data_IF_084620310818
#
_entry.id   IF_084620310818
#
_cell.length_a   1.000
_cell.length_b   1.000
_cell.length_c   1.000
_cell.angle_alpha   90.00
_cell.angle_beta   90.00
_cell.angle_gamma   90.00
#
_symmetry.space_group_name_H-M   'P 1'
#
loop_
_entity.id
_entity.type
_entity.pdbx_description
1 polymer ?
#
# COMPACT_ATOMS: atom_id res chain seq x y z
N UNK A 1 4.71 17.59 21.29
CA UNK A 1 3.70 18.13 19.98
C UNK A 1 2.80 16.76 20.73
N UNK A 2 1.05 16.94 21.05
CA UNK A 2 0.10 15.89 21.34
C UNK A 2 -0.10 15.50 20.12
N UNK A 3 -0.03 14.18 19.57
CA UNK A 3 -0.23 13.53 18.68
C UNK A 3 -1.55 12.60 19.14
N UNK A 4 -1.99 12.65 19.75
CA UNK A 4 -3.65 12.22 20.45
C UNK A 4 -4.38 12.66 19.21
N UNK A 5 -4.61 14.03 18.78
CA UNK A 5 -5.71 14.59 18.20
C UNK A 5 -5.53 13.39 16.74
N UNK A 6 -4.36 13.01 16.42
CA UNK A 6 -4.85 12.18 15.04
C UNK A 6 -5.06 10.35 15.43
N UNK A 7 -4.89 10.18 16.63
CA UNK A 7 -5.61 8.64 16.99
C UNK A 7 -6.52 8.66 17.52
N UNK A 8 -7.10 9.93 17.62
CA UNK A 8 -8.61 9.81 18.61
C UNK A 8 -9.86 10.04 17.32
N UNK A 9 -9.40 10.47 16.22
CA UNK A 9 -10.00 10.58 15.09
C UNK A 9 -10.27 9.49 14.16
N UNK A 10 -9.07 8.86 13.98
CA UNK A 10 -8.57 7.33 13.23
C UNK A 10 -9.82 6.30 14.12
N UNK A 11 -9.76 6.78 15.54
CA UNK A 11 -10.61 5.30 16.55
C UNK A 11 -11.93 6.06 16.33
N UNK A 12 -12.40 7.18 16.09
CA UNK A 12 -13.72 8.10 15.87
C UNK A 12 -14.32 6.90 14.37
N UNK A 13 -13.29 7.16 13.25
CA UNK A 13 -13.66 6.50 11.85
C UNK A 13 -13.86 5.38 12.06
N UNK A 14 -12.53 4.70 12.71
CA UNK A 14 -13.23 2.84 12.90
C UNK A 14 -13.93 2.80 13.40
N UNK A 15 -14.62 3.43 14.51
CA UNK A 15 -16.08 2.78 14.92
C UNK A 15 -17.21 3.15 14.19
N UNK A 16 -16.82 3.85 13.69
CA UNK A 16 -18.24 4.12 12.27
C UNK A 16 -18.15 3.23 11.35
N UNK A 17 -16.94 2.22 10.97
CA UNK A 17 -16.78 1.31 9.97
C UNK A 17 -17.38 -0.18 11.04
N UNK A 18 -16.91 0.23 12.37
CA UNK A 18 -17.70 -1.54 13.19
C UNK A 18 -19.64 -1.39 12.93
N UNK A 19 -19.99 0.30 13.28
CA UNK A 19 -21.51 0.43 13.90
C UNK A 19 -22.23 0.75 12.10
N UNK A 20 -21.91 0.98 11.05
CA UNK A 20 -22.23 1.08 9.75
C UNK A 20 -22.29 -0.17 9.11
N UNK A 21 -23.43 -0.86 8.76
CA UNK A 21 -23.21 -2.47 8.14
C UNK A 21 -22.76 -2.05 6.68
N UNK A 22 -23.19 -0.68 6.03
CA UNK A 22 -22.64 -0.56 4.84
C UNK A 22 -21.57 -0.44 4.59
N UNK A 23 -20.53 0.62 5.47
CA UNK A 23 -19.15 0.63 5.64
C UNK A 23 -18.46 -0.84 6.20
N UNK A 24 -19.15 -1.89 7.11
CA UNK A 24 -18.60 -3.14 7.51
C UNK A 24 -18.60 -4.53 6.43
N UNK A 25 -19.56 -3.97 5.12
CA UNK A 25 -19.65 -4.43 3.78
C UNK A 25 -18.41 -3.85 3.08
N UNK A 26 -18.03 -2.92 2.88
CA UNK A 26 -16.70 -2.02 2.67
C UNK A 26 -15.93 -2.69 2.99
N UNK A 27 -15.56 -2.70 4.28
CA UNK A 27 -14.22 -3.56 4.99
C UNK A 27 -13.93 -4.82 4.66
N UNK A 28 -15.28 -5.68 4.41
CA UNK A 28 -15.04 -7.05 4.03
C UNK A 28 -14.97 -7.30 2.50
N UNK A 29 -15.01 -6.50 1.57
CA UNK A 29 -14.84 -6.51 0.10
C UNK A 29 -13.19 -7.19 -0.44
N UNK A 30 -12.43 -6.53 0.25
CA UNK A 30 -11.10 -7.06 -0.17
C UNK A 30 -10.70 -8.90 0.43
N UNK A 31 -11.90 -9.44 0.98
CA UNK A 31 -11.57 -10.27 1.35
C UNK A 31 -12.33 -11.45 0.59
N UNK A 32 -13.32 -11.07 -0.41
CA UNK A 32 -14.51 -11.17 -0.99
C UNK A 32 -13.54 -11.47 -2.57
N UNK A 33 -13.27 -12.57 -2.83
CA UNK A 33 -12.75 -13.20 -3.76
C UNK A 33 -13.57 -12.69 -5.53
N UNK A 34 -14.61 -12.84 -5.25
CA UNK A 34 -15.26 -12.47 -6.54
C UNK A 34 -15.97 -11.15 -6.76
N UNK A 35 -15.35 -9.89 -5.78
CA UNK A 35 -15.31 -8.84 -5.66
C UNK A 35 -14.50 -8.10 -6.88
N UNK A 36 -14.91 -6.82 -7.52
CA UNK A 36 -14.12 -6.00 -8.02
C UNK A 36 -13.00 -5.86 -7.42
N UNK A 37 -13.37 -5.04 -6.44
CA UNK A 37 -12.50 -4.48 -5.02
C UNK A 37 -11.14 -4.79 -5.19
N UNK A 38 -11.45 -6.72 -4.68
CA UNK A 38 -10.65 -7.73 -4.46
C UNK A 38 -9.61 -7.55 -5.87
N UNK A 39 -10.16 -7.70 -7.26
CA UNK A 39 -9.73 -7.71 -8.07
C UNK A 39 -8.10 -6.85 -7.93
N UNK A 40 -8.95 -5.43 -7.97
CA UNK A 40 -7.47 -4.29 -7.96
C UNK A 40 -6.58 -4.28 -6.75
N UNK A 41 -7.08 -4.53 -5.67
CA UNK A 41 -6.12 -5.49 -4.13
C UNK A 41 -5.40 -6.41 -4.70
N UNK A 42 -5.75 -7.38 -5.25
CA UNK A 42 -5.25 -8.85 -5.38
C UNK A 42 -3.98 -8.48 -6.49
N UNK A 43 -4.28 -7.47 -7.40
CA UNK A 43 -3.31 -7.03 -8.53
C UNK A 43 -1.90 -6.40 -8.01
N UNK A 44 -1.82 -5.67 -6.70
CA UNK A 44 -0.90 -5.28 -5.86
C UNK A 44 -0.06 -6.43 -5.31
N UNK A 45 -1.17 -7.20 -4.52
CA UNK A 45 -0.42 -8.23 -3.61
C UNK A 45 0.42 -9.52 -4.60
N UNK A 46 -0.27 -9.68 -5.95
CA UNK A 46 0.33 -10.44 -6.53
C UNK A 46 1.65 -9.75 -7.02
N UNK A 47 1.98 -9.02 -7.16
CA UNK A 47 3.49 -8.48 -7.50
C UNK A 47 4.36 -9.07 -6.68
N UNK A 48 4.22 -9.25 -5.32
CA UNK A 48 5.16 -9.90 -3.97
C UNK A 48 5.18 -11.23 -4.29
N UNK A 49 4.71 -12.19 -5.01
CA UNK A 49 4.21 -13.61 -4.90
C UNK A 49 5.85 -14.29 -5.39
N UNK A 50 6.80 -13.30 -6.31
CA UNK A 50 7.86 -13.83 -6.25
C UNK A 50 9.01 -13.89 -5.24
N UNK A 51 8.75 -13.32 -4.30
CA UNK A 51 9.75 -13.08 -2.65
C UNK A 51 9.01 -14.24 -2.10
N UNK A 52 7.91 -14.56 -2.00
CA UNK A 52 7.26 -15.16 -1.42
C UNK A 52 7.48 -16.93 -1.23
N UNK A 53 8.39 -17.42 0.12
CA UNK A 53 8.77 -18.73 0.54
C UNK A 53 7.94 -19.28 1.52
N UNK A 54 7.86 -20.49 1.68
CA UNK A 54 7.44 -21.27 2.18
C UNK A 54 7.80 -21.07 3.76
N UNK A 55 7.32 -21.17 4.91
CA UNK A 55 7.69 -20.84 6.36
C UNK A 55 8.25 -19.59 6.35
N UNK A 56 8.26 -18.60 6.42
CA UNK A 56 8.50 -17.28 6.43
C UNK A 56 7.63 -17.24 7.29
N UNK A 57 8.05 -16.18 8.12
CA UNK A 57 7.57 -15.38 9.37
C UNK A 57 7.07 -14.13 8.63
N UNK A 58 5.87 -13.75 8.64
CA UNK A 58 5.97 -12.43 7.98
C UNK A 58 5.11 -11.37 9.17
N UNK A 59 5.03 -10.59 9.20
CA UNK A 59 4.30 -8.98 9.99
C UNK A 59 3.64 -7.99 8.88
N UNK A 60 2.14 -7.95 8.82
CA UNK A 60 1.20 -7.04 8.22
C UNK A 60 1.37 -5.91 8.98
N UNK A 61 0.98 -4.58 9.06
CA UNK A 61 0.87 -3.34 9.60
C UNK A 61 0.31 -2.48 8.79
N UNK A 62 -1.36 -2.13 9.91
CA UNK A 62 -2.08 -1.48 9.37
C UNK A 62 -3.46 -1.87 7.82
N UNK A 63 -3.11 -3.55 8.86
CA UNK A 63 -4.21 -4.29 8.30
C UNK A 63 -5.53 -4.60 8.91
N UNK A 64 -5.87 -3.91 9.45
CA UNK A 64 -6.98 -3.40 10.04
C UNK A 64 -8.47 -3.72 9.40
N UNK A 65 -8.35 -4.21 7.97
CA UNK A 65 -9.56 -4.58 7.21
C UNK A 65 -10.06 -6.08 7.33
N UNK A 66 -10.25 -6.54 8.69
CA UNK A 66 -10.30 -7.96 8.44
C UNK A 66 -8.95 -9.14 8.48
N UNK A 67 -7.88 -8.12 8.31
CA UNK A 67 -6.25 -8.63 8.15
C UNK A 67 -6.28 -9.32 6.92
N UNK A 68 -6.80 -8.74 5.48
CA UNK A 68 -6.61 -9.12 4.22
C UNK A 68 -5.23 -9.51 3.69
N UNK A 69 -4.47 -8.25 4.25
CA UNK A 69 -2.97 -9.09 3.72
C UNK A 69 -2.54 -10.17 4.27
N UNK A 70 -2.82 -10.31 5.33
CA UNK A 70 -2.50 -11.46 5.95
C UNK A 70 -3.08 -12.77 5.70
N UNK A 71 -4.53 -12.56 5.31
CA UNK A 71 -5.26 -13.80 4.79
C UNK A 71 -4.65 -13.91 3.32
N UNK A 72 -4.46 -13.28 2.85
CA UNK A 72 -3.77 -13.38 1.33
C UNK A 72 -2.47 -14.10 1.33
N UNK A 73 -1.87 -13.70 2.08
CA UNK A 73 -0.18 -14.37 2.61
C UNK A 73 -0.52 -15.84 3.08
N UNK A 74 -1.37 -16.16 3.99
CA UNK A 74 -1.73 -17.24 4.70
C UNK A 74 -2.14 -18.44 3.29
N UNK A 75 -2.94 -17.81 2.49
CA UNK A 75 -3.46 -18.28 1.27
C UNK A 75 -2.16 -18.63 0.45
N UNK A 76 -1.61 -18.18 0.57
CA UNK A 76 0.17 -18.53 -0.40
C UNK A 76 1.15 -19.21 0.40
N UNK A 77 0.80 -19.62 1.67
CA UNK A 77 1.59 -20.25 2.30
C UNK A 77 2.48 -19.53 3.27
N UNK A 78 2.38 -18.37 3.16
CA UNK A 78 3.18 -17.70 4.17
C UNK A 78 2.50 -17.55 6.42
N UNK A 79 3.74 -18.02 7.09
CA UNK A 79 2.96 -17.54 8.31
C UNK A 79 3.24 -16.14 8.72
N UNK A 80 1.71 -15.43 8.50
CA UNK A 80 1.88 -14.20 8.76
C UNK A 80 0.97 -13.52 10.14
N UNK A 81 1.65 -12.44 10.82
CA UNK A 81 1.20 -11.93 12.09
C UNK A 81 0.76 -10.74 11.72
N UNK A 82 -0.77 -10.56 11.24
CA UNK A 82 -1.47 -9.20 10.96
C UNK A 82 -1.43 -8.17 12.43
N UNK A 83 -0.86 -7.00 12.02
CA UNK A 83 -1.45 -5.90 13.26
C UNK A 83 -1.93 -4.55 12.72
N UNK A 84 -2.51 -3.82 13.59
CA UNK A 84 -3.37 -2.74 13.55
C UNK A 84 -3.52 -1.96 14.55
N UNK A 85 -3.50 -0.39 14.78
CA UNK A 85 -3.93 0.06 15.98
C UNK A 85 -5.86 -0.68 16.31
N UNK A 86 -6.37 -1.06 15.50
CA UNK A 86 -7.77 -1.54 16.03
C UNK A 86 -7.88 -2.88 15.78
N UNK A 87 -8.31 -3.92 16.78
CA UNK A 87 -8.30 -5.05 15.99
C UNK A 87 -9.74 -5.65 16.44
N UNK A 88 -10.98 -5.22 16.49
CA UNK A 88 -12.02 -5.66 16.46
C UNK A 88 -12.15 -6.37 15.38
N UNK A 89 -12.33 -6.22 13.96
CA UNK A 89 -12.37 -6.98 12.61
C UNK A 89 -10.77 -7.79 12.87
N UNK A 90 -9.80 -7.62 13.06
CA UNK A 90 -9.00 -8.75 12.98
C UNK A 90 -9.65 -9.90 14.11
N UNK A 91 -10.04 -9.39 15.28
CA UNK A 91 -10.69 -10.75 16.21
C UNK A 91 -11.42 -11.49 15.41
N UNK A 92 -12.30 -11.20 14.91
CA UNK A 92 -13.67 -11.28 13.93
C UNK A 92 -12.58 -12.49 12.68
N UNK A 93 -12.00 -11.70 11.89
CA UNK A 93 -11.26 -12.80 10.81
C UNK A 93 -10.31 -13.85 11.30
N UNK A 94 -9.58 -13.85 12.67
CA UNK A 94 -9.00 -14.72 13.19
C UNK A 94 -10.03 -15.65 13.64
N UNK A 95 -11.17 -15.47 14.45
CA UNK A 95 -12.55 -15.97 14.86
C UNK A 95 -12.44 -17.56 13.13
N UNK A 96 -12.53 -16.49 12.24
CA UNK A 96 -13.51 -17.42 11.27
C UNK A 96 -12.02 -18.13 10.27
N UNK A 97 -10.89 -18.21 11.00
CA UNK A 97 -9.60 -19.19 10.46
C UNK A 97 -9.15 -18.20 9.04
N UNK A 98 -9.04 -16.97 9.03
CA UNK A 98 -8.52 -16.22 8.01
C UNK A 98 -7.53 -15.80 8.14
N UNK A 99 -7.14 -15.53 9.14
CA UNK A 99 -5.61 -15.15 9.72
C UNK A 99 -4.90 -16.01 10.54
N UNK A 100 -4.11 -16.29 11.25
CA UNK A 100 -3.39 -17.31 12.19
C UNK A 100 -3.02 -16.37 13.54
N UNK A 101 -2.67 -15.20 13.00
CA UNK A 101 -2.61 -14.28 14.67
C UNK A 101 -2.75 -12.60 14.37
N UNK A 102 -3.14 -12.00 15.40
CA UNK A 102 -2.90 -10.54 15.24
C UNK A 102 -2.57 -10.46 16.46
N UNK A 103 -2.13 -8.90 16.97
CA UNK A 103 -1.98 -7.59 17.88
C UNK A 103 -2.57 -6.37 17.67
N UNK A 104 -2.86 -5.87 18.71
CA UNK A 104 -3.32 -4.28 18.66
C UNK A 104 -1.41 -3.72 18.69
N UNK A 105 -1.04 -2.83 17.56
CA UNK A 105 0.25 -2.31 17.44
C UNK A 105 0.17 -0.47 16.93
N UNK A 106 0.91 -0.17 17.36
CA UNK A 106 1.48 1.40 16.68
C UNK A 106 2.41 1.11 15.94
N UNK A 107 1.95 1.44 14.48
CA UNK A 107 3.35 1.33 13.13
C UNK A 107 4.57 2.19 13.83
N UNK A 108 4.24 3.14 14.19
CA UNK A 108 5.21 4.00 14.86
C UNK A 108 6.28 3.61 16.35
N UNK A 109 5.67 2.45 16.79
CA UNK A 109 6.49 1.88 17.77
C UNK A 109 6.14 0.44 18.59
N UNK A 110 6.47 -0.65 17.40
CA UNK A 110 6.08 -1.83 17.58
C UNK A 110 6.73 -2.78 18.64
N UNK A 111 5.58 -3.13 19.34
CA UNK A 111 5.83 -4.05 20.36
C UNK A 111 6.79 -5.31 20.02
N UNK A 112 7.71 -5.50 19.32
CA UNK A 112 8.17 -6.86 18.85
C UNK A 112 9.56 -6.30 18.86
N UNK A 113 10.41 -7.82 19.27
CA UNK A 113 11.78 -7.34 19.74
C UNK A 113 12.36 -7.65 17.98
N UNK A 114 13.56 -6.94 17.46
CA UNK A 114 14.47 -7.01 16.72
C UNK A 114 14.67 -8.19 16.05
N UNK A 115 14.36 -7.84 14.75
CA UNK A 115 14.66 -9.62 13.40
C UNK A 115 13.96 -10.58 14.45
N UNK A 116 12.23 -10.24 14.43
CA UNK A 116 11.10 -11.15 14.78
C UNK A 116 10.71 -11.82 13.21
N UNK A 117 10.42 -11.07 12.55
CA UNK A 117 9.89 -11.30 11.47
C UNK A 117 10.63 -11.77 9.99
N UNK A 118 10.74 -12.32 8.97
CA UNK A 118 11.48 -12.47 8.04
C UNK A 118 11.45 -11.16 7.16
N UNK A 119 9.95 -10.66 6.88
CA UNK A 119 9.65 -9.31 5.80
C UNK A 119 8.16 -8.76 6.76
N UNK A 120 8.32 -7.68 6.68
CA UNK A 120 7.65 -6.79 7.07
C UNK A 120 6.64 -6.38 5.96
N UNK A 121 5.23 -6.30 5.74
CA UNK A 121 4.57 -5.45 4.89
C UNK A 121 3.22 -4.77 5.08
N UNK A 122 3.68 -3.18 4.48
CA UNK A 122 2.75 -2.57 4.77
C UNK A 122 2.26 -1.64 3.41
N UNK A 123 0.60 -1.60 3.17
CA UNK A 123 -0.29 -1.55 2.36
C UNK A 123 -1.20 -0.55 2.29
N UNK A 124 -1.20 0.97 1.99
CA UNK A 124 -2.08 1.25 1.77
C UNK A 124 -1.96 2.44 3.59
N UNK A 125 -1.44 1.94 4.45
CA UNK A 125 -1.17 2.85 5.61
C UNK A 125 -0.50 3.60 5.84
N UNK A 126 0.55 3.82 5.27
CA UNK A 126 2.08 5.04 5.56
C UNK A 126 1.12 6.33 5.43
N UNK A 127 0.45 6.61 4.52
CA UNK A 127 -0.12 7.64 3.70
C UNK A 127 -0.80 8.59 5.12
N UNK A 128 -1.90 7.38 5.66
CA UNK A 128 -2.59 7.85 7.02
C UNK A 128 -1.51 8.41 8.38
N UNK A 129 -0.50 7.74 8.51
CA UNK A 129 0.28 8.15 9.52
C UNK A 129 0.73 9.70 9.89
N UNK A 130 0.55 10.35 10.79
CA UNK A 130 1.45 11.48 11.24
C UNK A 130 3.26 11.78 10.57
N UNK A 131 3.69 10.12 11.08
CA UNK A 131 4.60 10.30 11.29
C UNK A 131 5.11 8.71 10.09
N UNK A 132 5.03 9.02 8.69
CA UNK A 132 5.34 7.62 8.24
C UNK A 132 6.64 7.11 8.56
N UNK A 133 7.97 8.08 8.31
CA UNK A 133 9.21 7.58 8.54
C UNK A 133 9.29 6.90 9.91
N UNK A 134 8.68 7.08 10.95
CA UNK A 134 8.86 6.04 12.13
C UNK A 134 8.59 5.00 11.98
N UNK A 135 7.44 4.83 11.64
CA UNK A 135 6.82 3.62 10.86
C UNK A 135 7.93 2.21 10.05
N UNK A 136 8.28 2.97 9.43
CA UNK A 136 9.45 2.38 8.39
C UNK A 136 11.03 1.90 8.92
N UNK A 137 11.50 2.80 10.10
CA UNK A 137 11.61 2.74 10.71
C UNK A 137 12.01 1.49 12.00
N UNK A 138 10.59 1.67 12.64
CA UNK A 138 10.33 0.15 13.42
C UNK A 138 10.49 -1.20 12.02
N UNK A 139 9.48 -0.88 11.54
CA UNK A 139 9.42 -2.15 10.31
C UNK A 139 10.62 -2.66 10.27
N UNK A 140 11.69 -2.30 9.41
CA UNK A 140 13.00 -2.43 9.23
C UNK A 140 14.08 -2.51 10.80
N UNK A 141 14.16 -2.56 12.01
CA UNK A 141 14.08 -2.46 12.88
C UNK A 141 13.49 -4.52 12.95
N UNK A 142 12.25 -4.60 13.14
CA UNK A 142 11.57 -5.71 13.06
C UNK A 142 11.60 -6.85 12.39
N UNK A 143 12.25 -6.19 10.98
CA UNK A 143 12.29 -7.30 9.93
C UNK A 143 13.65 -8.30 9.80
N UNK A 144 14.10 -8.83 9.34
CA UNK A 144 15.34 -9.92 8.99
C UNK A 144 15.67 -10.02 7.44
N UNK A 145 14.77 -9.31 6.84
CA UNK A 145 15.18 -9.72 5.15
C UNK A 145 15.13 -8.23 4.41
N UNK A 146 13.88 -7.50 4.71
CA UNK A 146 13.14 -6.24 4.08
C UNK A 146 11.82 -5.90 4.68
N UNK A 147 11.26 -4.67 4.17
CA UNK A 147 10.15 -4.16 4.36
C UNK A 147 9.51 -4.17 3.13
N UNK A 148 8.12 -4.39 2.68
CA UNK A 148 7.70 -4.17 1.73
C UNK A 148 6.69 -2.86 1.73
N UNK A 149 6.69 -1.92 0.95
CA UNK A 149 5.67 -1.05 0.70
C UNK A 149 4.99 -1.31 -0.40
N UNK A 150 3.31 -0.97 -0.35
CA UNK A 150 2.94 -0.62 -1.40
C UNK A 150 1.84 0.76 -0.94
N UNK A 151 2.36 1.78 -1.60
CA UNK A 151 1.36 2.88 -1.25
C UNK A 151 1.37 3.82 -2.94
N UNK A 152 0.28 5.11 -2.52
CA UNK A 152 0.11 5.97 -3.48
C UNK A 152 1.65 6.40 -3.68
N UNK A 153 1.54 6.65 -4.96
CA UNK A 153 2.88 7.02 -5.62
C UNK A 153 3.02 9.32 -5.70
N UNK A 154 3.87 9.08 -5.29
CA UNK A 154 3.80 11.44 -5.02
C UNK A 154 3.19 11.59 -6.74
N UNK A 155 2.32 12.17 -6.72
CA UNK A 155 1.88 12.84 -8.25
C UNK A 155 2.57 13.88 -8.78
N UNK A 156 3.76 14.38 -8.06
CA UNK A 156 4.62 15.33 -8.07
C UNK A 156 5.97 14.86 -8.42
N UNK A 157 6.69 13.84 -9.95
CA UNK A 157 7.90 13.41 -10.09
C UNK A 157 9.13 15.39 -10.10
N UNK A 158 9.86 15.54 -10.00
CA UNK A 158 11.26 16.39 -9.72
C UNK A 158 11.99 17.03 -11.17
N UNK A 159 10.98 16.51 -12.45
CA UNK A 159 11.87 16.54 -14.00
C UNK A 159 11.37 16.84 -14.82
N UNK A 160 9.28 16.95 -15.42
CA UNK A 160 8.80 17.25 -16.32
C UNK A 160 7.84 18.26 -16.62
N UNK A 161 8.51 19.40 -17.39
CA UNK A 161 7.85 20.43 -17.03
C UNK A 161 6.41 20.53 -18.15
N UNK A 162 6.34 19.64 -19.06
CA UNK A 162 4.99 19.05 -19.43
C UNK A 162 3.97 18.09 -18.57
N UNK A 163 4.48 17.53 -17.90
CA UNK A 163 3.47 16.78 -16.96
C UNK A 163 3.18 18.14 -15.82
N UNK A 164 3.87 18.78 -15.14
CA UNK A 164 3.48 19.74 -14.22
C UNK A 164 2.72 20.87 -14.80
N UNK A 165 2.29 20.82 -16.53
CA UNK A 165 1.81 22.00 -17.67
C UNK A 165 0.27 20.55 -17.28
N UNK A 166 0.59 19.99 -17.52
CA UNK A 166 -0.46 19.27 -17.74
C UNK A 166 -1.41 19.00 -16.34
N UNK A 167 -0.93 18.57 -15.24
CA UNK A 167 -1.47 18.58 -13.46
C UNK A 167 -1.92 20.29 -13.27
N UNK A 168 -1.54 21.32 -13.69
CA UNK A 168 -1.81 22.75 -13.59
C UNK A 168 -3.38 22.75 -14.36
N UNK A 169 -3.04 22.38 -15.57
CA UNK A 169 -4.21 22.58 -16.65
C UNK A 169 -5.30 21.62 -16.54
N UNK A 170 -5.18 20.35 -15.89
CA UNK A 170 -6.25 19.27 -15.24
C UNK A 170 -6.91 20.07 -14.08
N UNK A 171 -6.16 20.89 -13.16
CA UNK A 171 -6.19 21.67 -12.07
C UNK A 171 -7.28 22.98 -12.09
N UNK A 172 -6.81 23.67 -13.41
CA UNK A 172 -7.43 24.74 -13.83
C UNK A 172 -9.21 24.37 -14.17
N UNK A 173 -8.96 23.28 -14.76
CA UNK A 173 -10.20 22.74 -15.47
C UNK A 173 -11.63 22.17 -14.70
N UNK A 174 -10.73 21.36 -13.34
CA UNK A 174 -11.56 21.21 -12.07
C UNK A 174 -11.79 22.23 -11.64
N UNK A 175 -10.67 23.32 -11.50
CA UNK A 175 -11.47 24.61 -10.65
C UNK A 175 -12.75 25.18 -11.98
N UNK A 176 -12.78 25.45 -12.57
CA UNK A 176 -14.06 25.56 -13.47
C UNK A 176 -15.32 24.50 -13.44
N UNK A 177 -15.03 23.50 -13.21
CA UNK A 177 -16.02 22.53 -13.20
C UNK A 177 -16.92 21.96 -11.98
N UNK A 178 -15.76 22.56 -10.32
CA UNK A 178 -16.47 22.32 -9.26
C UNK A 178 -16.22 23.47 -8.45
N UNK A 179 -17.25 23.45 -7.34
CA UNK A 179 -17.83 25.14 -6.66
C UNK A 179 -16.30 24.23 -5.31
N UNK A 180 -15.78 23.35 -5.11
CA UNK A 180 -14.83 23.04 -4.60
C UNK A 180 -13.48 23.84 -4.58
N UNK A 181 -12.59 24.26 -3.85
CA UNK A 181 -11.48 24.58 -4.00
C UNK A 181 -10.55 23.79 -3.86
N UNK A 182 -10.38 22.41 -4.19
CA UNK A 182 -8.89 21.50 -3.62
C UNK A 182 -7.60 22.53 -3.91
N UNK A 183 -7.18 22.72 -2.80
CA UNK A 183 -5.68 22.68 -2.60
C UNK A 183 -4.76 21.95 -3.16
N UNK A 184 -4.09 22.35 -4.24
CA UNK A 184 -3.68 21.77 -5.43
C UNK A 184 -2.76 20.73 -5.15
N UNK A 185 -2.32 20.78 -4.54
CA UNK A 185 -0.38 19.99 -3.68
C UNK A 185 -0.48 19.74 -2.78
N UNK A 186 -1.24 19.83 -1.69
CA UNK A 186 -1.64 18.88 -0.50
C UNK A 186 -3.03 18.22 -0.70
N UNK A 187 -2.84 16.90 -0.20
CA UNK A 187 -3.77 16.00 0.55
C UNK A 187 -4.21 16.27 1.78
N UNK A 188 -5.62 16.17 2.54
CA UNK A 188 -6.10 16.01 3.71
C UNK A 188 -6.97 14.97 3.51
N UNK A 189 -7.04 14.35 4.52
CA UNK A 189 -8.29 13.29 4.62
C UNK A 189 -9.25 14.24 5.82
N UNK A 190 -10.67 13.85 5.30
CA UNK A 190 -11.83 14.49 6.17
C UNK A 190 -11.33 13.92 7.80
N UNK A 191 -10.70 13.29 7.88
CA UNK A 191 -10.03 13.14 9.42
C UNK A 191 -9.46 14.01 9.67
N UNK A 192 -8.42 14.88 8.79
CA UNK A 192 -8.02 15.95 9.09
C UNK A 192 -6.34 15.57 9.16
N UNK A 193 -5.69 14.00 8.59
CA UNK A 193 -4.16 13.92 8.55
C UNK A 193 -3.83 14.24 6.58
N UNK A 194 -2.46 14.82 6.77
CA UNK A 194 -2.22 15.23 5.37
C UNK A 194 -1.86 13.64 4.97
N UNK A 195 -1.99 13.57 3.68
CA UNK A 195 -1.78 12.29 2.80
C UNK A 195 -0.53 12.16 2.66
N UNK A 196 0.33 11.56 3.46
CA UNK A 196 1.76 10.92 2.55
C UNK A 196 2.08 10.07 1.28
N UNK A 197 2.32 11.23 0.23
CA UNK A 197 2.38 10.31 -0.85
C UNK A 197 3.84 10.03 -0.93
N UNK A 198 4.20 8.49 -1.22
CA UNK A 198 5.64 7.89 -1.65
C UNK A 198 6.63 8.12 -2.37
N UNK A 199 7.82 9.05 -2.51
CA UNK A 199 8.40 8.92 -3.52
C UNK A 199 9.99 7.86 -3.44
N UNK A 200 9.94 7.13 -4.46
CA UNK A 200 11.57 5.88 -4.61
C UNK A 200 12.14 7.47 -3.97
N UNK A 201 12.82 8.11 -4.75
CA UNK A 201 13.88 9.04 -4.12
C UNK A 201 13.84 8.83 -2.60
N UNK A 202 12.85 9.32 -1.85
CA UNK A 202 12.97 9.68 -0.33
C UNK A 202 13.66 8.54 0.25
N UNK A 203 12.72 6.84 -0.51
CA UNK A 203 13.59 5.96 0.31
C UNK A 203 14.57 5.08 -0.04
N UNK A 204 15.00 5.66 -1.33
CA UNK A 204 16.83 5.65 -1.56
C UNK A 204 17.61 6.27 -0.33
N UNK A 205 16.55 7.53 0.05
CA UNK A 205 17.82 8.48 1.07
C UNK A 205 17.37 7.75 2.59
N UNK A 206 16.27 7.06 2.76
CA UNK A 206 16.33 6.51 3.75
C UNK A 206 17.22 5.07 3.84
N UNK A 207 17.10 4.64 2.88
CA UNK A 207 18.43 3.61 3.20
C UNK A 207 19.82 3.87 2.97
N UNK A 208 20.17 5.03 2.45
CA UNK A 208 21.25 5.51 2.56
C UNK A 208 21.88 6.05 3.87
N UNK A 209 20.88 6.52 4.07
CA UNK A 209 21.63 7.27 5.90
C UNK A 209 21.20 6.20 7.13
N UNK A 210 20.36 4.93 6.76
CA UNK A 210 20.82 3.55 7.89
C UNK A 210 21.77 2.94 7.04
N UNK A 211 22.89 3.03 6.27
CA UNK A 211 24.12 2.49 5.27
C UNK A 211 23.53 1.10 4.83
N UNK A 212 21.83 1.24 3.90
CA UNK A 212 21.53 0.36 3.28
C UNK A 212 21.90 0.72 1.87
N UNK A 213 21.37 -0.49 1.22
CA UNK A 213 22.45 -0.03 -0.48
C UNK A 213 21.28 -0.75 -1.31
N UNK A 214 19.93 -1.74 -1.14
CA UNK A 214 20.02 -2.77 -1.67
C UNK A 214 18.41 -2.14 -1.65
N UNK A 215 17.42 -2.22 -2.93
CA UNK A 215 16.39 -1.52 -3.13
C UNK A 215 16.05 -2.44 -4.39
N UNK A 216 14.40 -2.61 -4.54
CA UNK A 216 13.51 -2.95 -5.67
C UNK A 216 12.60 -1.97 -5.98
N UNK A 217 11.99 -1.79 -7.28
CA UNK A 217 10.58 -1.27 -7.23
C UNK A 217 10.34 -1.75 -8.56
N UNK A 218 8.24 -2.05 -8.08
CA UNK A 218 7.60 -2.06 -9.29
C UNK A 218 6.56 -0.86 -9.17
N UNK A 219 5.90 -0.71 -10.21
CA UNK A 219 4.50 0.75 -10.04
C UNK A 219 3.60 -0.49 -10.99
N UNK A 220 2.62 -0.14 -10.81
CA UNK A 220 0.82 -0.69 -11.43
C UNK A 220 0.44 1.13 -10.94
N UNK A 221 -1.10 1.23 -12.47
CA UNK A 221 -1.86 2.23 -11.91
C UNK A 221 -3.25 0.78 -11.47
N UNK A 222 -4.06 2.08 -10.66
CA UNK A 222 -5.14 1.92 -9.87
C UNK A 222 -6.06 2.37 -10.48
N UNK A 223 -7.58 2.05 -10.07
CA UNK A 223 -8.35 2.89 -10.47
C UNK A 223 -9.70 2.56 -9.52
N UNK A 224 -10.62 3.76 -8.87
CA UNK A 224 -11.94 3.22 -7.93
C UNK A 224 -12.25 4.42 -8.03
N UNK A 225 -13.81 3.32 -8.40
CA UNK A 225 -14.96 4.20 -8.78
C UNK A 225 -16.27 3.65 -7.41
N UNK A 226 -16.97 4.76 -7.07
CA UNK A 226 -17.90 4.73 -5.78
C UNK A 226 -18.74 3.58 -6.34
N UNK A 227 -18.94 2.97 -5.38
CA UNK A 227 -19.77 1.79 -4.86
C UNK A 227 -19.06 0.39 -5.72
N UNK A 228 -17.72 0.32 -5.86
CA UNK A 228 -16.81 -0.71 -6.63
C UNK A 228 -16.81 -2.05 -6.13
N UNK A 229 -17.05 -1.84 -4.68
CA UNK A 229 -16.76 -2.82 -3.57
C UNK A 229 -18.25 -3.76 -3.65
N UNK A 230 -19.17 -3.49 -3.76
CA UNK A 230 -20.54 -4.31 -4.36
C UNK A 230 -20.55 -5.05 -6.02
N UNK A 231 -19.38 -4.48 -6.81
CA UNK A 231 -19.44 -4.56 -8.16
C UNK A 231 -18.53 -6.21 -8.01
N UNK A 232 -19.05 -7.26 -8.74
CA UNK A 232 -19.00 -8.26 -9.06
C UNK A 232 -17.93 -8.83 -10.14
N UNK A 233 -16.93 -9.09 -9.66
CA UNK A 233 -15.44 -9.68 -11.11
C UNK A 233 -16.00 -9.80 -12.32
N UNK A 234 -16.57 -10.97 -11.87
CA UNK A 234 -16.69 -12.00 -13.25
C UNK A 234 -18.29 -11.21 -13.67
N UNK A 235 -19.27 -10.44 -13.09
CA UNK A 235 -20.39 -9.75 -13.78
C UNK A 235 -21.40 -11.14 -13.43
N UNK A 236 -22.46 -10.14 -12.71
CA UNK A 236 -23.52 -11.25 -12.82
C UNK A 236 -24.84 -10.64 -13.57
N UNK A 237 -24.39 -9.31 -13.81
CA UNK A 237 -25.49 -8.61 -14.41
C UNK A 237 -24.69 -7.92 -15.68
N UNK A 238 -25.47 -7.36 -16.83
CA UNK A 238 -24.89 -6.29 -17.65
C UNK A 238 -24.02 -5.66 -17.49
N UNK A 239 -24.86 -4.72 -16.58
CA UNK A 239 -24.12 -3.85 -15.93
C UNK A 239 -22.62 -3.50 -15.03
N UNK A 240 -22.83 -5.16 -14.44
CA UNK A 240 -21.74 -5.23 -13.43
C UNK A 240 -20.32 -5.74 -14.67
N UNK A 241 -20.72 -6.24 -16.06
CA UNK A 241 -19.83 -6.71 -16.95
C UNK A 241 -19.22 -5.06 -17.52
N UNK A 242 -19.96 -4.22 -17.84
CA UNK A 242 -19.75 -2.99 -18.47
C UNK A 242 -18.69 -1.94 -17.42
N UNK A 243 -19.08 -1.82 -16.13
CA UNK A 243 -18.54 -1.27 -14.96
C UNK A 243 -17.09 -2.11 -14.99
N UNK A 244 -17.09 -3.40 -14.53
CA UNK A 244 -15.76 -4.19 -14.51
C UNK A 244 -14.82 -4.02 -16.06
N UNK A 245 -15.78 -4.20 -17.35
CA UNK A 245 -14.67 -3.48 -18.43
C UNK A 245 -13.92 -2.06 -18.41
N UNK A 246 -15.17 -0.96 -17.89
CA UNK A 246 -14.73 -0.03 -18.13
C UNK A 246 -13.53 0.13 -16.95
N UNK A 247 -13.47 -0.09 -16.01
CA UNK A 247 -12.12 -0.34 -14.77
C UNK A 247 -10.87 -0.98 -15.81
N UNK A 248 -11.03 -1.99 -16.38
CA UNK A 248 -10.14 -2.78 -16.88
C UNK A 248 -9.45 -1.99 -17.72
N UNK A 249 -10.41 -1.21 -18.36
CA UNK A 249 -10.19 -0.21 -19.77
C UNK A 249 -9.53 1.27 -20.05
N UNK A 250 -9.84 1.94 -18.40
CA UNK A 250 -9.03 2.78 -17.75
C UNK A 250 -7.57 2.72 -17.33
N UNK A 251 -7.69 1.49 -16.55
CA UNK A 251 -6.30 0.68 -16.10
C UNK A 251 -5.16 0.97 -17.43
N UNK A 252 -5.68 -0.44 -18.34
CA UNK A 252 -4.99 -0.47 -19.20
C UNK A 252 -4.30 0.82 -20.39
N UNK A 253 -5.31 1.43 -20.61
CA UNK A 253 -4.72 3.32 -21.24
C UNK A 253 -3.90 4.10 -20.21
N UNK A 254 -4.35 3.99 -18.87
CA UNK A 254 -3.53 4.45 -18.13
C UNK A 254 -1.86 3.70 -17.91
N UNK A 255 -1.56 2.60 -17.96
CA UNK A 255 -0.30 1.72 -18.34
C UNK A 255 0.12 1.75 -19.47
N UNK A 256 -0.68 2.18 -20.86
CA UNK A 256 0.26 2.68 -21.92
C UNK A 256 0.29 3.64 -21.61
N UNK A 257 -0.47 4.88 -21.10
CA UNK A 257 0.43 6.41 -20.99
C UNK A 257 1.51 5.94 -19.79
N UNK A 258 1.35 5.96 -18.96
CA UNK A 258 2.67 5.43 -17.60
C UNK A 258 3.79 5.02 -18.68
N UNK A 259 3.68 3.99 -19.42
CA UNK A 259 5.00 3.67 -20.38
C UNK A 259 5.25 4.13 -21.36
N UNK A 260 4.74 5.33 -22.08
CA UNK A 260 5.22 5.90 -22.97
C UNK A 260 5.37 7.40 -22.90
N UNK A 261 5.19 7.57 -21.86
CA UNK A 261 5.68 8.82 -21.10
C UNK A 261 5.95 9.09 -19.87
N UNK A 262 6.38 10.19 -19.42
CA UNK A 262 6.86 10.57 -17.98
C UNK A 262 6.14 10.57 -17.25
N UNK A 263 4.64 10.22 -17.29
CA UNK A 263 3.80 9.69 -16.28
C UNK A 263 3.96 9.30 -15.22
N UNK A 264 4.03 9.23 -13.73
CA UNK A 264 3.58 8.34 -12.91
C UNK A 264 2.62 7.61 -12.68
N UNK A 265 2.68 6.03 -12.35
CA UNK A 265 2.50 5.39 -12.01
C UNK A 265 1.14 5.66 -10.64
N UNK A 266 0.07 5.19 -10.57
CA UNK A 266 -0.93 5.46 -8.97
C UNK A 266 -0.45 5.02 -7.84
N UNK A 267 0.17 3.68 -7.68
CA UNK A 267 1.02 3.20 -6.93
C UNK A 267 2.14 2.79 -6.80
N UNK A 268 3.19 2.99 -6.34
CA UNK A 268 4.60 2.55 -6.30
C UNK A 268 4.60 1.49 -4.99
N UNK A 269 5.30 0.13 -5.74
CA UNK A 269 5.74 -0.74 -5.04
C UNK A 269 7.03 -0.95 -4.87
N UNK A 270 7.70 -0.91 -3.51
CA UNK A 270 9.46 -0.71 -3.50
C UNK A 270 9.24 -2.04 -2.02
N UNK A 271 10.28 -2.23 -1.88
CA UNK A 271 11.08 -3.32 -1.29
C UNK A 271 12.38 -2.73 -0.77
N UNK A 272 12.57 -2.57 0.29
CA UNK A 272 13.58 -2.13 0.98
C UNK A 272 14.50 -3.40 2.20
N UNK A 273 15.62 -3.61 1.03
CA UNK A 273 16.22 -4.60 1.52
C UNK A 273 17.05 -4.39 3.05
N UNK A 274 17.39 -5.12 3.78
CA UNK A 274 18.05 -5.11 4.76
C UNK A 274 19.30 -5.76 4.77
N UNK A 275 19.64 -6.81 4.59
CA UNK A 275 20.81 -7.01 3.76
C UNK A 275 20.32 -7.72 2.34
N UNK A 276 21.77 -7.90 1.40
CA UNK A 276 21.87 -7.95 0.08
C UNK A 276 21.28 -9.42 -0.29
N UNK A 277 19.84 -9.06 -1.58
CA UNK A 277 19.50 -10.04 -1.39
C UNK A 277 19.86 -11.25 -2.77
N UNK A 278 19.74 -12.34 -2.09
CA UNK A 278 20.14 -13.50 -3.19
C UNK A 278 20.05 -13.32 -4.49
N UNK A 279 21.21 -13.49 -5.36
CA UNK A 279 20.89 -14.00 -6.86
C UNK A 279 19.75 -14.66 -7.07
N UNK A 280 19.05 -15.41 -6.88
CA UNK A 280 18.15 -16.19 -7.15
C UNK A 280 17.04 -15.28 -7.01
N UNK A 281 16.76 -14.44 -6.01
CA UNK A 281 15.49 -12.82 -5.69
C UNK A 281 15.96 -12.20 -6.56
N UNK A 282 17.15 -11.54 -6.68
CA UNK A 282 17.62 -10.67 -7.97
C UNK A 282 16.93 -11.15 -8.91
N UNK A 283 17.11 -12.41 -9.97
CA UNK A 283 16.45 -12.77 -10.97
C UNK A 283 14.89 -13.02 -11.28
N UNK A 284 14.63 -13.51 -10.13
CA UNK A 284 13.02 -13.63 -9.68
C UNK A 284 12.42 -12.53 -9.74
N UNK A 285 12.38 -11.43 -9.13
CA UNK A 285 12.82 -9.83 -9.37
C UNK A 285 12.37 -9.13 -10.70
N UNK A 286 13.63 -9.32 -11.40
CA UNK A 286 13.81 -9.20 -13.28
C UNK A 286 12.84 -9.65 -13.96
N UNK A 287 12.79 -11.26 -13.36
CA UNK A 287 11.89 -11.67 -14.24
C UNK A 287 10.28 -11.24 -14.06
N UNK A 288 10.09 -10.71 -13.13
CA UNK A 288 8.87 -10.11 -12.03
C UNK A 288 8.62 -8.58 -12.72
N UNK A 289 8.99 -8.20 -13.83
CA UNK A 289 9.10 -6.76 -13.63
C UNK A 289 9.35 -5.30 -12.40
N UNK A 290 10.17 -6.11 -11.86
CA UNK A 290 10.77 -5.44 -11.14
C UNK A 290 12.15 -4.98 -10.90
N UNK A 291 12.67 -3.55 -10.60
CA UNK A 291 13.77 -2.76 -11.24
C UNK A 291 14.23 -2.94 -10.12
N UNK A 292 15.42 -3.83 -9.71
CA UNK A 292 16.33 -3.51 -8.77
C UNK A 292 17.81 -2.98 -8.89
N UNK A 293 17.63 -2.50 -7.94
CA UNK A 293 18.63 -1.09 -7.61
C UNK A 293 19.57 -1.19 -6.52
N UNK A 294 21.25 -1.60 -7.15
CA UNK A 294 22.28 -1.37 -5.74
C UNK A 294 22.50 0.91 -5.79
N UNK A 295 22.33 1.16 -4.89
CA UNK A 295 22.77 2.23 -4.13
C UNK A 295 24.26 2.39 -4.05
N UNK A 296 24.73 3.51 -3.72
CA UNK A 296 26.11 3.36 -3.52
C UNK A 296 26.67 3.12 -2.01
N UNK A 297 27.58 2.44 -1.73
CA UNK A 297 28.06 2.47 -0.57
C UNK A 297 28.66 3.77 0.09
N UNK A 298 28.59 3.55 1.66
CA UNK A 298 29.10 4.89 2.48
C UNK A 298 30.73 4.64 1.80
N UNK A 299 31.86 5.19 1.33
CA UNK A 299 32.95 5.11 1.19
C UNK A 299 33.75 5.37 2.52
N UNK A 300 33.22 6.08 3.40
CA UNK A 300 34.14 6.39 4.47
C UNK A 300 33.50 5.15 5.91
N UNK A 301 33.24 3.66 5.08
CA UNK A 301 32.86 2.50 5.90
C UNK A 301 33.61 1.72 5.83
#
# INVERSE_FOLDING_TARGET
MNMDFFYDKHDKQYKEYIQDKKKAEIANSWLNQQSLDYWRHNRMLKLIRPFIQKNEQWLTIGDGRYGSEAAWLKRNGVNCHSSDMHTNLLEDAYKKGLIDSFSKQNAENLDFASNSFDYVLIKETLHHLPRPWLAIYESFRVCKKGVIIIEPNDPYPYSNILRIFFIKLKNLLKRFLSKKVYKDEYGFEEVGNFIYTINIRELEKFLLGIHKTDIASSNLNDHHFKNIEFVSNNGRTIKENLISMKLKTIIFFKDILCNLSSLNFSIGEVILFKDKPSSEIIDKLKKSNWKYKKLPSNPYL
#
